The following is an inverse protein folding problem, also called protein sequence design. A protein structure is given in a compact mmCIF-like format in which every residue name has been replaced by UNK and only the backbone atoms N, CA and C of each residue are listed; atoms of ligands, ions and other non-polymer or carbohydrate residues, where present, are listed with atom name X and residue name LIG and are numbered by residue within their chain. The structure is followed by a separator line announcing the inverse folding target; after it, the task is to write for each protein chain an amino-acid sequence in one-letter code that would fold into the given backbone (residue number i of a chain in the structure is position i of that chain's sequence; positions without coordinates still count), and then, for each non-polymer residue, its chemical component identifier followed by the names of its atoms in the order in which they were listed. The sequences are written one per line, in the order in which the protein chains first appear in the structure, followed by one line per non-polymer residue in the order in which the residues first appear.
data_IF_472007783838
#
_entry.id   IF_472007783838
#
_cell.length_a   1.000
_cell.length_b   1.000
_cell.length_c   1.000
_cell.angle_alpha   90.00
_cell.angle_beta   90.00
_cell.angle_gamma   90.00
#
_symmetry.space_group_name_H-M   'P 1'
#
loop_
_entity.id
_entity.type
_entity.pdbx_description
1 polymer ?
#
# COMPACT_ATOMS: atom_id res chain seq x y z
N UNK A 1 -44.14 -62.11 -18.54
CA UNK A 1 -43.81 -61.39 -16.89
C UNK A 1 -42.95 -60.59 -17.03
N UNK A 2 -43.24 -59.39 -16.55
CA UNK A 2 -42.37 -58.67 -15.68
C UNK A 2 -41.18 -58.15 -16.43
N UNK A 3 -40.86 -56.54 -17.33
CA UNK A 3 -40.32 -55.82 -17.15
C UNK A 3 -40.41 -55.29 -15.75
N UNK A 4 -39.00 -54.85 -15.20
CA UNK A 4 -38.70 -54.01 -14.46
C UNK A 4 -37.16 -54.34 -14.15
N UNK A 5 -35.95 -53.43 -15.07
CA UNK A 5 -34.49 -53.47 -15.42
C UNK A 5 -34.27 -52.48 -15.62
N UNK A 6 -34.88 -51.11 -16.23
CA UNK A 6 -33.83 -49.96 -16.37
C UNK A 6 -33.93 -49.07 -15.74
N UNK A 7 -34.26 -48.68 -13.90
CA UNK A 7 -34.62 -47.43 -13.36
C UNK A 7 -33.92 -47.67 -12.55
N UNK A 8 -32.98 -48.56 -12.03
CA UNK A 8 -32.07 -48.25 -11.33
C UNK A 8 -30.73 -47.58 -11.52
N UNK A 9 -30.48 -47.81 -12.75
CA UNK A 9 -29.13 -47.16 -12.90
C UNK A 9 -28.77 -45.69 -13.36
N UNK A 10 -30.15 -44.88 -13.49
CA UNK A 10 -30.20 -43.60 -13.33
C UNK A 10 -30.15 -42.97 -11.94
N UNK A 11 -30.49 -43.59 -10.92
CA UNK A 11 -30.26 -43.04 -9.47
C UNK A 11 -28.85 -43.13 -8.86
N UNK A 12 -27.40 -43.48 -9.40
CA UNK A 12 -26.36 -43.38 -8.79
C UNK A 12 -25.50 -42.40 -9.53
N UNK A 13 -26.23 -41.72 -10.19
CA UNK A 13 -25.69 -40.68 -11.12
C UNK A 13 -25.46 -39.65 -10.35
N UNK A 14 -26.31 -39.27 -9.36
CA UNK A 14 -26.63 -38.15 -8.46
C UNK A 14 -25.80 -38.10 -7.33
N UNK A 15 -24.97 -38.98 -6.74
CA UNK A 15 -24.55 -38.83 -5.62
C UNK A 15 -22.99 -38.63 -5.73
N UNK A 16 -22.64 -37.83 -6.53
CA UNK A 16 -21.21 -37.73 -6.40
C UNK A 16 -20.81 -35.95 -7.57
N UNK A 17 -22.31 -35.67 -7.32
CA UNK A 17 -22.02 -33.99 -7.23
C UNK A 17 -21.91 -33.19 -6.14
N UNK A 18 -20.70 -33.64 -5.21
CA UNK A 18 -20.89 -32.67 -3.82
C UNK A 18 -18.93 -32.62 -3.45
N UNK A 19 -18.16 -32.95 -4.68
CA UNK A 19 -16.96 -32.78 -4.28
C UNK A 19 -16.35 -31.65 -4.81
N UNK A 20 -17.30 -30.78 -4.82
CA UNK A 20 -16.57 -29.75 -4.75
C UNK A 20 -16.49 -29.57 -3.41
N UNK A 21 -15.99 -29.85 -2.69
CA UNK A 21 -14.97 -28.86 -1.68
C UNK A 21 -14.64 -27.92 -2.26
N UNK A 22 -15.55 -26.74 -1.34
CA UNK A 22 -15.18 -25.47 -1.28
C UNK A 22 -13.88 -25.31 -1.44
N UNK A 23 -13.15 -25.18 -2.45
CA UNK A 23 -11.78 -24.77 -2.65
C UNK A 23 -11.78 -23.48 -1.71
N UNK A 24 -11.59 -23.70 -0.72
CA UNK A 24 -10.78 -22.73 0.24
C UNK A 24 -10.02 -22.46 -0.50
N UNK A 25 -10.21 -21.06 -1.20
CA UNK A 25 -8.94 -20.07 -1.20
C UNK A 25 -8.79 -19.68 0.14
N UNK A 26 -7.78 -20.71 0.25
CA UNK A 26 -6.63 -20.24 1.16
C UNK A 26 -6.39 -19.20 0.16
N UNK A 27 -5.94 -18.26 0.61
CA UNK A 27 -4.75 -16.62 -0.01
C UNK A 27 -3.54 -17.27 0.30
N UNK A 28 -3.31 -17.87 -0.52
CA UNK A 28 -1.74 -18.15 -0.53
C UNK A 28 -1.12 -16.98 -0.40
N UNK A 29 -1.48 -16.41 0.22
CA UNK A 29 -0.46 -14.56 0.08
C UNK A 29 0.82 -15.30 -0.06
N UNK A 30 1.33 -14.54 -1.60
CA UNK A 30 2.64 -15.00 -1.24
C UNK A 30 3.66 -14.44 -0.35
N UNK A 31 4.24 -14.63 0.28
CA UNK A 31 5.23 -14.25 1.30
C UNK A 31 6.07 -12.77 0.72
N UNK A 32 5.64 -12.29 -0.51
CA UNK A 32 5.80 -11.14 -1.01
C UNK A 32 5.64 -9.57 -0.33
N UNK A 33 6.89 -9.50 0.45
CA UNK A 33 6.71 -8.49 1.21
C UNK A 33 6.11 -6.89 -0.21
N UNK A 34 5.42 -5.81 0.97
CA UNK A 34 5.13 -5.03 0.59
C UNK A 34 5.62 -3.61 0.98
N UNK A 35 5.47 -2.64 0.12
CA UNK A 35 6.37 -0.95 0.37
C UNK A 35 5.13 -0.05 0.67
N UNK A 36 4.48 0.55 1.37
CA UNK A 36 3.52 1.54 2.02
C UNK A 36 4.53 3.00 2.07
N UNK A 37 4.19 3.55 0.33
CA UNK A 37 5.53 4.85 0.65
C UNK A 37 4.34 5.96 0.82
N UNK A 38 4.97 6.83 1.69
CA UNK A 38 3.96 8.08 2.41
C UNK A 38 4.75 8.95 1.93
N UNK A 39 4.54 9.99 1.38
CA UNK A 39 4.98 11.48 1.05
C UNK A 39 3.87 12.35 1.49
N UNK A 40 4.71 13.31 2.77
CA UNK A 40 4.44 15.02 3.05
C UNK A 40 5.11 15.70 2.21
N UNK A 41 3.86 16.37 1.78
CA UNK A 41 4.54 17.60 0.62
C UNK A 41 3.48 18.66 0.68
N UNK A 42 3.90 19.98 -0.25
CA UNK A 42 2.70 21.10 -0.09
C UNK A 42 3.05 21.37 -1.80
N UNK A 43 2.40 22.24 -2.32
CA UNK A 43 2.20 23.31 -3.46
C UNK A 43 2.77 24.33 -3.23
N UNK A 44 2.85 24.99 -1.86
CA UNK A 44 3.77 25.86 -1.20
C UNK A 44 5.24 25.61 -1.11
N UNK A 45 5.42 24.74 -0.64
CA UNK A 45 6.97 24.26 -0.26
C UNK A 45 8.14 23.74 -1.54
N UNK A 46 9.16 25.21 -1.99
CA UNK A 46 9.45 25.16 -2.99
C UNK A 46 10.56 24.23 -3.06
N UNK A 47 10.88 23.50 -2.31
CA UNK A 47 11.62 22.03 -2.25
C UNK A 47 11.25 20.92 -2.64
N UNK A 48 9.85 20.88 -2.58
CA UNK A 48 8.89 19.35 -2.79
C UNK A 48 9.06 19.07 -4.23
N UNK A 49 9.14 20.03 -5.72
CA UNK A 49 8.29 19.53 -6.90
C UNK A 49 9.61 18.11 -7.20
N UNK A 50 10.91 18.40 -6.91
CA UNK A 50 11.92 16.53 -6.75
C UNK A 50 11.26 16.01 -6.64
N UNK A 51 10.62 15.85 -5.14
CA UNK A 51 9.94 14.65 -4.30
C UNK A 51 8.45 14.21 -5.46
N UNK A 52 7.63 15.10 -5.31
CA UNK A 52 6.41 14.85 -6.22
C UNK A 52 6.79 13.77 -7.01
N UNK A 53 7.74 14.37 -8.20
CA UNK A 53 7.72 13.92 -9.47
C UNK A 53 8.11 12.49 -9.64
N UNK A 54 9.24 12.57 -8.34
CA UNK A 54 10.02 10.95 -7.77
C UNK A 54 8.91 9.70 -7.45
N UNK A 55 7.63 10.67 -6.61
CA UNK A 55 6.61 9.16 -6.66
C UNK A 55 6.24 9.28 -7.49
N UNK A 56 5.88 10.06 -8.73
CA UNK A 56 4.80 9.77 -10.37
C UNK A 56 5.98 8.53 -10.61
N UNK A 57 7.46 8.79 -10.52
CA UNK A 57 8.03 7.78 -11.49
C UNK A 57 8.24 6.52 -10.48
N UNK A 58 8.12 6.54 -9.36
CA UNK A 58 7.86 5.01 -8.69
C UNK A 58 6.40 4.30 -8.99
N UNK A 59 5.37 5.08 -9.02
CA UNK A 59 4.21 4.73 -9.53
C UNK A 59 3.98 3.89 -10.44
N UNK A 60 4.64 4.35 -11.38
CA UNK A 60 5.36 3.70 -12.95
C UNK A 60 6.01 2.57 -12.66
N UNK A 61 7.54 2.62 -12.16
CA UNK A 61 8.01 1.63 -12.25
C UNK A 61 7.71 0.64 -11.62
N UNK A 62 6.95 0.66 -10.40
CA UNK A 62 6.45 -0.63 -9.49
C UNK A 62 5.02 -0.37 -9.86
N UNK A 63 4.45 -0.34 -10.98
CA UNK A 63 2.96 -0.39 -11.52
C UNK A 63 2.99 -2.24 -11.56
N UNK A 64 2.02 -2.54 -11.12
CA UNK A 64 1.61 -4.31 -10.77
C UNK A 64 2.69 -4.65 -9.90
N UNK A 65 3.12 -4.37 -8.92
CA UNK A 65 3.89 -4.76 -7.67
C UNK A 65 3.23 -4.40 -6.49
N UNK A 66 3.32 -5.02 -5.25
CA UNK A 66 3.09 -4.47 -4.15
C UNK A 66 3.53 -3.29 -3.35
N UNK A 67 3.57 -2.36 -4.18
CA UNK A 67 3.91 -1.06 -4.02
C UNK A 67 2.85 0.12 -4.15
N UNK A 68 2.88 0.75 -2.66
CA UNK A 68 1.71 1.70 -2.85
C UNK A 68 2.16 3.35 -2.54
N UNK A 69 2.25 4.37 -3.13
CA UNK A 69 2.60 5.32 -2.95
C UNK A 69 1.53 6.75 -3.06
N UNK A 70 1.60 7.43 -1.88
CA UNK A 70 0.41 8.25 -1.39
C UNK A 70 1.47 9.42 -1.27
N UNK A 71 0.20 10.25 -1.46
CA UNK A 71 0.87 12.39 -1.36
C UNK A 71 0.24 12.58 -0.43
N UNK A 72 0.59 12.97 0.54
CA UNK A 72 -0.32 13.91 1.61
C UNK A 72 -0.08 15.28 1.69
N UNK A 73 -0.71 16.40 1.28
CA UNK A 73 -0.57 17.54 1.12
C UNK A 73 -0.36 18.45 2.82
N UNK A 74 0.59 19.05 3.38
CA UNK A 74 0.15 19.37 4.76
C UNK A 74 0.10 21.15 4.45
N UNK A 75 -0.82 21.81 5.75
CA UNK A 75 -1.59 22.89 5.81
C UNK A 75 -0.59 23.57 5.94
N UNK A 76 0.68 23.56 6.88
CA UNK A 76 1.59 24.62 7.36
C UNK A 76 2.39 25.66 6.90
N UNK A 77 2.22 25.28 5.45
CA UNK A 77 2.77 25.83 4.49
C UNK A 77 1.96 27.38 3.79
N UNK A 78 0.41 27.41 4.09
CA UNK A 78 -0.75 27.72 3.59
C UNK A 78 -0.44 29.39 4.45
N UNK A 79 0.14 29.08 5.04
CA UNK A 79 0.63 30.58 5.91
C UNK A 79 1.32 31.39 5.10
N UNK A 80 2.19 31.24 4.07
CA UNK A 80 2.43 31.93 3.31
C UNK A 80 2.51 32.91 2.23
N UNK A 81 0.60 32.39 1.58
CA UNK A 81 0.02 33.49 0.99
C UNK A 81 -0.51 32.50 -0.11
N UNK A 82 0.05 31.19 -0.25
CA UNK A 82 -0.55 30.32 -1.29
C UNK A 82 -0.91 29.49 -0.31
N UNK A 83 -2.57 29.01 -0.79
CA UNK A 83 -3.27 28.04 -0.22
C UNK A 83 -3.25 26.71 -1.04
N UNK A 84 -2.70 25.52 -0.78
CA UNK A 84 -2.99 24.12 -1.39
C UNK A 84 -3.99 23.29 -1.36
N UNK A 85 -4.71 23.86 -2.43
CA UNK A 85 -6.32 22.87 -2.43
C UNK A 85 -5.99 21.63 -2.28
N UNK A 86 -5.32 20.73 -1.65
CA UNK A 86 -5.00 19.42 -1.91
C UNK A 86 -4.78 19.52 -0.19
N UNK A 87 -4.29 20.62 0.77
CA UNK A 87 -3.82 20.46 1.61
C UNK A 87 -5.12 20.25 2.99
N UNK A 88 -4.52 18.94 4.18
CA UNK A 88 -5.07 18.94 4.97
C UNK A 88 -4.87 19.05 6.24
N UNK A 89 -5.27 19.88 7.44
CA UNK A 89 -5.15 19.46 8.98
C UNK A 89 -4.91 18.33 9.24
N UNK A 90 -5.65 17.29 8.96
CA UNK A 90 -5.13 16.01 9.04
C UNK A 90 -4.04 15.26 8.70
N UNK A 91 -3.59 15.66 7.27
CA UNK A 91 -2.35 15.45 6.88
C UNK A 91 -1.02 15.96 8.13
N UNK A 92 -1.06 17.15 8.22
CA UNK A 92 -0.41 17.61 9.02
C UNK A 92 -0.22 16.72 10.31
N UNK A 93 -1.19 16.64 11.10
CA UNK A 93 -1.19 15.99 12.36
C UNK A 93 -0.63 14.47 11.79
N UNK A 94 -0.89 13.44 11.00
CA UNK A 94 -0.31 12.71 10.65
C UNK A 94 1.04 12.72 10.69
N UNK A 95 1.83 13.93 9.81
CA UNK A 95 2.91 13.59 10.11
C UNK A 95 3.45 14.41 11.33
N UNK A 96 2.76 14.97 12.30
CA UNK A 96 3.31 15.10 13.74
C UNK A 96 3.42 13.60 14.18
N UNK A 97 2.50 12.91 14.10
CA UNK A 97 2.45 11.64 14.92
C UNK A 97 3.54 10.99 14.42
N UNK A 98 4.16 10.69 13.43
CA UNK A 98 5.55 10.20 12.76
C UNK A 98 6.45 11.02 12.92
N UNK A 99 6.65 12.47 13.43
CA UNK A 99 7.36 12.88 14.01
C UNK A 99 7.74 12.85 15.72
N UNK A 100 7.04 12.78 16.25
CA UNK A 100 6.57 11.77 17.60
C UNK A 100 7.52 10.13 17.57
N UNK A 101 7.15 9.53 16.74
CA UNK A 101 7.55 8.07 16.60
C UNK A 101 9.36 8.22 16.57
N UNK A 102 9.44 9.13 15.32
CA UNK A 102 10.88 9.25 14.92
C UNK A 102 11.53 9.99 15.61
N UNK A 103 11.15 10.66 16.65
CA UNK A 103 11.81 11.54 17.83
C UNK A 103 12.44 12.89 17.05
N UNK A 104 11.53 13.46 15.93
CA UNK A 104 12.14 14.39 15.53
C UNK A 104 12.23 15.93 15.74
N UNK A 105 12.74 16.77 15.75
CA UNK A 105 13.24 18.11 16.41
C UNK A 105 11.86 19.06 15.88
N UNK A 106 11.72 18.48 14.50
CA UNK A 106 10.40 19.79 13.82
C UNK A 106 9.73 18.48 12.48
N UNK A 107 9.16 18.41 12.04
CA UNK A 107 8.58 18.07 11.02
C UNK A 107 8.87 18.80 9.84
N UNK A 108 8.84 18.52 8.67
CA UNK A 108 10.17 18.91 7.65
C UNK A 108 9.47 18.10 6.48
N UNK A 109 9.30 18.73 5.05
CA UNK A 109 9.03 18.86 3.89
C UNK A 109 10.23 19.02 2.56
N UNK A 110 10.14 18.15 1.80
CA UNK A 110 9.53 17.15 1.42
C UNK A 110 10.09 15.61 2.30
N UNK A 111 9.06 14.94 3.11
CA UNK A 111 9.34 13.51 4.20
C UNK A 111 8.68 12.32 3.52
N UNK A 112 9.88 11.47 3.25
CA UNK A 112 9.10 10.32 3.01
C UNK A 112 9.30 9.18 3.96
N UNK A 113 8.29 8.35 4.35
CA UNK A 113 7.70 7.24 5.47
C UNK A 113 7.73 6.05 4.68
N UNK A 114 8.80 4.96 4.87
CA UNK A 114 8.27 3.43 4.28
C UNK A 114 7.67 2.89 5.54
N UNK A 115 6.62 1.95 4.79
CA UNK A 115 5.95 0.91 6.01
C UNK A 115 5.85 1.90 7.48
N UNK A 116 5.79 3.28 8.01
CA UNK A 116 5.88 3.51 9.40
C UNK A 116 6.62 3.15 9.86
N UNK A 117 8.05 3.01 9.05
CA UNK A 117 9.08 2.67 9.67
C UNK A 117 10.25 2.89 9.65
N UNK A 118 10.67 3.90 8.78
CA UNK A 118 12.05 4.59 8.42
C UNK A 118 11.21 5.82 7.57
N UNK A 119 12.19 7.09 7.95
CA UNK A 119 12.03 8.18 7.51
C UNK A 119 13.05 8.77 6.73
N UNK A 120 12.69 9.65 6.01
CA UNK A 120 14.02 10.76 5.62
C UNK A 120 13.72 11.66 4.48
N UNK A 121 14.15 12.46 3.69
CA UNK A 121 13.86 13.88 2.72
C UNK A 121 13.19 12.93 1.56
N UNK A 122 12.13 13.04 1.35
CA UNK A 122 11.33 12.43 0.20
C UNK A 122 12.31 12.56 -1.20
N UNK A 123 13.21 13.64 -1.95
CA UNK A 123 13.58 13.52 -2.98
C UNK A 123 14.78 12.89 -3.16
N UNK A 124 15.46 12.05 -1.78
CA UNK A 124 16.49 11.25 -1.92
C UNK A 124 16.16 9.76 -2.81
N UNK A 125 16.06 9.78 -4.14
CA UNK A 125 15.78 8.53 -4.85
C UNK A 125 16.48 7.54 -4.77
N UNK A 126 17.79 7.26 -4.70
CA UNK A 126 18.95 6.31 -3.91
C UNK A 126 17.75 5.66 -2.58
N UNK A 127 17.97 6.83 -1.62
CA UNK A 127 17.25 6.00 -0.31
C UNK A 127 15.91 5.60 -0.82
N UNK A 128 15.17 6.40 -1.38
CA UNK A 128 13.83 5.27 -1.67
C UNK A 128 13.34 4.07 -2.65
N UNK A 129 14.14 4.21 -3.34
CA UNK A 129 14.23 2.82 -3.96
C UNK A 129 15.27 1.55 -3.75
N UNK A 130 15.79 1.88 -2.53
CA UNK A 130 16.52 0.72 -1.92
C UNK A 130 15.79 0.45 -0.49
N UNK A 131 14.75 1.63 -0.03
CA UNK A 131 13.37 0.96 0.85
C UNK A 131 12.33 0.46 0.19
N UNK A 132 12.39 0.26 -0.75
CA UNK A 132 11.28 -0.15 -1.54
C UNK A 132 11.48 -1.34 -1.94
N UNK A 133 12.74 -1.83 -2.37
CA UNK A 133 13.35 -3.03 -2.80
C UNK A 133 13.95 -3.75 -1.68
N UNK A 134 14.48 -3.29 -0.45
CA UNK A 134 14.23 -4.18 0.87
C UNK A 134 12.41 -4.45 1.28
N UNK A 135 12.09 -3.64 1.23
CA UNK A 135 10.60 -4.06 1.86
C UNK A 135 9.89 -4.94 1.00
N UNK A 136 9.94 -4.98 -0.47
CA UNK A 136 9.60 -6.14 -1.64
C UNK A 136 10.22 -7.81 -1.10
N UNK A 137 11.30 -7.42 -0.48
CA UNK A 137 12.07 -8.58 -0.44
C UNK A 137 11.89 -9.12 1.24
N UNK A 138 11.46 -8.56 1.80
CA UNK A 138 11.24 -9.06 3.08
C UNK A 138 9.87 -9.18 3.44
N UNK A 139 9.57 -10.91 3.79
CA UNK A 139 7.92 -10.69 3.70
C UNK A 139 7.34 -10.36 4.32
N UNK A 140 5.77 -9.77 4.49
CA UNK A 140 4.72 -9.16 5.15
C UNK A 140 5.46 -9.70 7.15
N UNK A 141 5.42 -9.27 7.99
CA UNK A 141 5.51 -9.87 9.43
C UNK A 141 3.50 -9.85 9.46
N UNK A 142 3.00 -8.70 8.93
CA UNK A 142 1.68 -8.73 9.34
C UNK A 142 0.46 -9.40 8.22
N UNK A 143 0.04 -10.55 8.82
CA UNK A 143 -1.11 -11.18 7.88
C UNK A 143 -2.26 -10.04 8.44
N UNK A 144 -2.69 -8.90 6.86
CA UNK A 144 -4.02 -9.12 7.24
C UNK A 144 -5.07 -9.72 7.19
N UNK A 145 -5.57 -10.10 7.72
CA UNK A 145 -7.25 -10.94 7.15
C UNK A 145 -7.71 -9.84 7.21
N UNK A 146 -8.72 -9.29 6.03
CA UNK A 146 -10.04 -8.44 5.55
C UNK A 146 -11.10 -9.35 5.43
#
# INVERSE_FOLDING_TARGET
MKAIFPVIVLLISVTVLSANRLKKQEMTGTNDGFALVELFTSEGCSSCPPADELIEEVQEKYSGKNVIALSYHVDYWDRLGWKDPFSSADFTNRQEYYGGIFRLNSIYTPQAVINGETEFVGSNSAKLISSIEERLKTGSPIEIKL
#
